data_IF_987916723959
#
_entry.id   IF_987916723959
#
_cell.length_a   1.000
_cell.length_b   1.000
_cell.length_c   1.000
_cell.angle_alpha   90.00
_cell.angle_beta   90.00
_cell.angle_gamma   90.00
#
_symmetry.space_group_name_H-M   'P 1'
#
loop_
_entity.id
_entity.type
_entity.pdbx_description
1 polymer ?
#
# COMPACT_ATOMS: atom_id res chain seq x y z
N UNK A 1 -25.58 22.15 11.36
CA UNK A 1 -24.41 21.50 10.37
C UNK A 1 -25.53 20.78 9.22
N UNK A 2 -25.17 21.56 7.84
CA UNK A 2 -25.77 21.21 6.91
C UNK A 2 -25.35 19.93 5.93
N UNK A 3 -26.16 19.44 5.25
CA UNK A 3 -25.50 18.23 4.20
C UNK A 3 -24.37 18.52 3.31
N UNK A 4 -24.21 19.92 2.57
CA UNK A 4 -22.74 20.70 2.40
C UNK A 4 -21.45 20.36 2.94
N UNK A 5 -22.10 20.69 4.35
CA UNK A 5 -20.84 20.85 5.85
C UNK A 5 -20.55 19.01 5.75
N UNK A 6 -21.02 18.08 5.91
CA UNK A 6 -21.43 17.11 5.76
C UNK A 6 -20.27 16.32 4.57
N UNK A 7 -20.91 16.54 3.39
CA UNK A 7 -19.83 16.43 2.12
C UNK A 7 -18.71 17.06 2.40
N UNK A 8 -18.55 18.24 2.62
CA UNK A 8 -16.73 18.93 2.47
C UNK A 8 -15.91 17.84 3.83
N UNK A 9 -16.49 17.48 4.89
CA UNK A 9 -16.13 16.76 5.84
C UNK A 9 -15.89 15.25 5.42
N UNK A 10 -16.62 14.65 4.73
CA UNK A 10 -16.26 13.52 4.26
C UNK A 10 -15.24 13.69 2.67
N UNK A 11 -15.37 14.80 2.12
CA UNK A 11 -13.82 14.74 1.36
C UNK A 11 -12.79 14.76 2.13
N UNK A 12 -12.83 15.72 3.46
CA UNK A 12 -11.33 16.13 4.09
C UNK A 12 -10.70 14.62 4.41
N UNK A 13 -11.81 13.97 4.61
CA UNK A 13 -11.31 12.17 5.87
C UNK A 13 -11.00 11.43 4.27
N UNK A 14 -11.61 11.41 3.20
CA UNK A 14 -11.16 11.10 2.39
C UNK A 14 -10.00 10.92 1.62
N UNK A 15 -9.64 12.43 1.69
CA UNK A 15 -8.09 12.63 1.64
C UNK A 15 -7.41 12.51 2.16
N UNK A 16 -7.64 12.35 3.89
CA UNK A 16 -6.39 12.16 4.50
C UNK A 16 -6.33 10.76 4.74
N UNK A 17 -7.42 9.54 4.58
CA UNK A 17 -7.30 8.11 4.44
C UNK A 17 -6.40 8.17 3.09
N UNK A 18 -6.53 8.87 2.06
CA UNK A 18 -5.93 8.01 0.74
C UNK A 18 -4.33 8.70 1.02
N UNK A 19 -4.15 9.23 1.65
CA UNK A 19 -2.36 9.77 1.86
C UNK A 19 -2.00 8.60 3.14
N UNK A 20 -2.81 8.04 4.42
CA UNK A 20 -2.34 7.17 5.00
C UNK A 20 -2.15 6.31 4.05
N UNK A 21 -3.10 5.54 3.39
CA UNK A 21 -2.61 4.81 2.79
C UNK A 21 -1.69 4.62 1.69
N UNK A 22 -1.39 5.60 0.61
CA UNK A 22 -0.07 5.85 -0.30
C UNK A 22 1.13 5.86 0.86
N UNK A 23 1.10 6.07 2.06
CA UNK A 23 2.35 5.72 3.22
C UNK A 23 2.51 4.72 4.05
N UNK A 24 1.29 4.21 3.99
CA UNK A 24 1.66 2.35 3.81
C UNK A 24 2.07 1.76 2.81
N UNK A 25 1.39 1.79 1.61
CA UNK A 25 1.85 1.51 0.33
C UNK A 25 3.44 1.78 0.27
N UNK A 26 4.37 3.11 0.53
CA UNK A 26 5.82 3.17 0.33
C UNK A 26 6.41 2.54 1.13
N UNK A 27 6.19 1.76 2.67
CA UNK A 27 6.65 1.34 3.32
C UNK A 27 7.01 -0.01 2.50
N UNK A 28 6.26 -0.85 1.66
CA UNK A 28 6.09 -1.75 1.06
C UNK A 28 7.42 -1.89 -0.17
N UNK A 29 7.06 -0.50 -0.58
CA UNK A 29 8.51 -0.48 -1.56
C UNK A 29 9.39 -0.32 -1.36
N UNK A 30 10.82 -0.53 -2.11
CA UNK A 30 12.28 -0.30 -1.73
C UNK A 30 13.07 -1.49 -1.61
N UNK A 31 14.57 -1.16 -1.72
CA UNK A 31 15.02 -2.07 -1.12
C UNK A 31 15.44 -3.00 -0.40
N UNK A 32 15.00 -1.93 1.12
CA UNK A 32 14.79 -1.73 2.30
C UNK A 32 13.22 -2.08 2.78
N UNK A 33 12.26 -1.97 1.66
CA UNK A 33 10.92 -2.31 1.84
C UNK A 33 10.62 -3.33 2.37
N UNK A 34 9.27 -3.64 3.37
CA UNK A 34 8.96 -4.94 3.48
C UNK A 34 8.59 -6.18 2.38
N UNK A 35 8.23 -5.79 1.07
CA UNK A 35 8.46 -6.61 0.40
C UNK A 35 9.74 -7.34 0.14
N UNK A 36 10.56 -7.02 -0.34
CA UNK A 36 12.50 -7.18 -0.45
C UNK A 36 12.75 -7.71 0.70
N UNK A 37 11.83 -7.05 2.22
CA UNK A 37 12.74 -7.69 2.98
C UNK A 37 12.03 -9.57 3.51
N UNK A 38 11.02 -9.76 3.19
CA UNK A 38 10.12 -10.79 3.01
C UNK A 38 10.56 -11.92 1.98
N UNK A 39 11.39 -11.23 1.27
CA UNK A 39 11.65 -11.97 -0.19
C UNK A 39 13.35 -12.63 0.51
N UNK A 40 13.98 -12.13 1.33
CA UNK A 40 14.88 -12.02 1.87
C UNK A 40 14.94 -13.27 3.19
N UNK A 41 13.91 -13.07 3.93
CA UNK A 41 13.44 -14.12 5.10
C UNK A 41 12.91 -15.14 4.50
N UNK A 42 13.06 -15.33 3.12
CA UNK A 42 12.64 -16.97 2.51
C UNK A 42 11.15 -16.88 2.13
N UNK A 43 10.43 -15.82 1.81
CA UNK A 43 8.91 -16.03 1.46
C UNK A 43 8.76 -15.77 0.37
N UNK A 44 7.85 -16.69 -0.59
CA UNK A 44 7.83 -16.67 -1.91
C UNK A 44 6.83 -15.67 -2.39
N UNK A 45 6.36 -15.24 -3.37
CA UNK A 45 5.85 -13.95 -4.06
C UNK A 45 4.09 -14.21 -3.73
N UNK A 46 3.72 -15.50 -3.86
CA UNK A 46 1.94 -15.51 -3.40
C UNK A 46 1.79 -15.70 -1.98
N UNK A 47 2.74 -16.03 -0.85
CA UNK A 47 2.53 -15.46 0.37
C UNK A 47 2.73 -14.45 0.93
N UNK A 48 3.67 -13.42 0.16
CA UNK A 48 3.61 -11.98 0.07
C UNK A 48 2.05 -11.59 -0.31
N UNK A 49 2.07 -11.75 -1.52
CA UNK A 49 0.73 -11.22 -2.21
C UNK A 49 -0.20 -11.39 -1.14
N UNK A 50 -0.43 -12.40 -0.63
CA UNK A 50 -1.85 -12.66 0.44
C UNK A 50 -1.57 -12.02 1.72
N UNK A 51 -0.23 -12.12 2.38
CA UNK A 51 -0.12 -11.56 3.01
C UNK A 51 -0.27 -9.20 3.17
N UNK A 52 0.06 -8.96 1.69
CA UNK A 52 -0.10 -7.94 1.43
C UNK A 52 -1.29 -7.38 0.85
N UNK A 53 -2.44 -7.95 0.38
CA UNK A 53 -3.28 -8.01 0.25
C UNK A 53 -3.18 -7.31 -1.46
N UNK A 54 -2.27 -7.90 -2.16
CA UNK A 54 -1.98 -6.90 -3.66
C UNK A 54 -2.09 -8.62 -4.50
N UNK A 55 -1.89 -7.88 -5.95
CA UNK A 55 -1.80 -9.34 -7.26
C UNK A 55 -0.41 -9.86 -7.17
N UNK A 56 0.29 -11.18 -7.31
CA UNK A 56 1.32 -11.64 -7.44
C UNK A 56 1.79 -10.74 -8.43
N UNK A 57 1.71 -10.18 -9.55
CA UNK A 57 2.87 -9.56 -10.59
C UNK A 57 3.31 -8.04 -9.75
N UNK A 58 2.10 -7.50 -9.16
CA UNK A 58 2.29 -6.21 -7.87
C UNK A 58 3.66 -6.65 -7.23
N UNK A 59 3.44 -7.66 -6.34
CA UNK A 59 4.77 -7.83 -5.66
C UNK A 59 5.71 -7.80 -6.12
N UNK A 60 6.29 -8.56 -7.75
CA UNK A 60 7.96 -8.40 -8.33
C UNK A 60 7.67 -7.04 -8.85
N UNK A 61 6.50 -6.35 -9.09
CA UNK A 61 6.83 -4.78 -9.53
C UNK A 61 7.25 -4.21 -8.10
N UNK A 62 6.73 -4.17 -7.15
CA UNK A 62 7.38 -3.27 -6.07
C UNK A 62 8.54 -3.70 -5.35
N UNK A 63 9.20 -5.01 -5.71
CA UNK A 63 10.34 -5.39 -5.50
C UNK A 63 11.49 -4.81 -6.31
N UNK A 64 10.89 -4.98 -7.81
CA UNK A 64 11.99 -4.32 -8.52
C UNK A 64 11.82 -2.69 -8.80
N UNK A 65 11.14 -1.83 -8.36
CA UNK A 65 10.97 -0.60 -8.17
C UNK A 65 9.98 -0.21 -9.83
N UNK A 66 9.31 -1.18 -10.09
CA UNK A 66 8.54 -0.47 -11.42
C UNK A 66 7.28 -0.02 -10.96
N UNK A 67 6.87 0.81 -11.56
CA UNK A 67 5.74 1.47 -11.44
C UNK A 67 4.68 1.37 -12.24
#
# INVERSE_FOLDING_TARGET
MGTLDDITANRAKRRELTQQIADLDAALEGPEGLVARAFEDGATGPQIATAAGVSKPRVYQIRDGRR
#
